data_IF_105003729927
#
_entry.id   IF_105003729927
#
_cell.length_a   1.000
_cell.length_b   1.000
_cell.length_c   1.000
_cell.angle_alpha   90.00
_cell.angle_beta   90.00
_cell.angle_gamma   90.00
#
_symmetry.space_group_name_H-M   'P 1'
#
loop_
_entity.id
_entity.type
_entity.pdbx_description
1 polymer ?
#
# COMPACT_ATOMS: atom_id res chain seq x y z
N UNK A 1 -21.47 7.54 10.49
CA UNK A 1 -20.50 6.47 10.27
C UNK A 1 -19.40 6.02 9.25
N UNK A 2 -19.64 6.30 7.98
CA UNK A 2 -18.73 6.37 6.94
C UNK A 2 -17.46 6.97 6.92
N UNK A 3 -17.42 8.45 7.94
CA UNK A 3 -16.50 9.51 8.05
C UNK A 3 -15.54 8.75 9.12
N UNK A 4 -15.99 7.99 9.85
CA UNK A 4 -15.59 7.19 11.17
C UNK A 4 -14.87 6.05 10.54
N UNK A 5 -15.41 5.45 9.58
CA UNK A 5 -14.71 4.90 8.70
C UNK A 5 -12.94 4.89 8.00
N UNK A 6 -13.70 5.94 7.40
CA UNK A 6 -12.45 6.61 6.69
C UNK A 6 -11.48 6.96 7.35
N UNK A 7 -11.65 7.98 8.23
CA UNK A 7 -10.63 8.23 9.52
C UNK A 7 -10.09 7.06 9.76
N UNK A 8 -10.56 5.87 10.52
CA UNK A 8 -10.11 4.81 10.77
C UNK A 8 -8.74 4.41 10.00
N UNK A 9 -9.39 4.30 8.58
CA UNK A 9 -8.27 4.06 7.64
C UNK A 9 -7.03 5.06 7.45
N UNK A 10 -7.45 6.19 7.32
CA UNK A 10 -6.61 7.18 7.13
C UNK A 10 -5.30 7.43 8.62
N UNK A 11 -5.93 7.34 9.91
CA UNK A 11 -5.15 7.02 11.23
C UNK A 11 -4.31 5.97 11.59
N UNK A 12 -4.67 5.04 10.36
CA UNK A 12 -4.11 3.94 11.15
C UNK A 12 -3.06 3.37 8.97
N UNK A 13 -2.14 4.12 8.97
CA UNK A 13 -1.32 3.94 7.70
C UNK A 13 -0.44 2.60 7.62
N UNK A 14 -0.17 2.06 6.50
CA UNK A 14 0.42 1.24 6.44
C UNK A 14 2.00 1.50 7.16
N UNK A 15 3.05 -0.02 8.12
CA UNK A 15 4.51 0.38 8.35
C UNK A 15 5.45 0.84 7.47
N UNK A 16 6.30 2.25 7.01
CA UNK A 16 7.27 2.45 6.16
C UNK A 16 8.58 1.55 6.86
N UNK A 17 8.74 0.81 6.25
CA UNK A 17 9.88 -0.24 6.16
C UNK A 17 10.58 -0.67 5.06
N UNK A 18 12.03 -0.71 5.17
CA UNK A 18 13.16 -0.95 3.90
C UNK A 18 13.04 -2.74 4.09
N UNK A 19 12.56 -3.52 3.58
CA UNK A 19 13.04 -4.88 3.25
C UNK A 19 14.25 -4.86 2.42
N UNK A 20 14.86 -5.59 2.86
CA UNK A 20 16.53 -6.57 1.89
C UNK A 20 16.05 -7.05 0.58
N UNK A 21 15.15 -7.53 0.61
CA UNK A 21 14.41 -8.17 -0.77
C UNK A 21 14.08 -7.37 -1.41
N UNK A 22 13.71 -6.27 -1.21
CA UNK A 22 12.69 -5.16 -2.06
C UNK A 22 13.74 -4.49 -2.89
N UNK A 23 13.16 -4.08 -4.71
CA UNK A 23 14.20 -3.70 -5.29
C UNK A 23 14.94 -1.89 -4.82
N UNK A 24 13.82 -1.30 -3.63
CA UNK A 24 14.33 0.03 -3.23
C UNK A 24 15.63 -0.52 -2.22
N UNK A 25 15.67 -1.30 -1.64
CA UNK A 25 16.89 -2.03 -0.92
C UNK A 25 17.94 -2.42 -1.93
N UNK A 26 18.04 -2.94 -3.10
CA UNK A 26 18.78 -3.16 -4.09
C UNK A 26 19.46 -1.78 -4.86
N UNK A 27 18.30 -0.62 -4.73
CA UNK A 27 18.80 0.21 -5.49
C UNK A 27 19.73 1.15 -4.48
N UNK A 28 19.25 1.30 -3.34
CA UNK A 28 20.22 1.82 -2.07
C UNK A 28 21.51 1.33 -1.75
N UNK A 29 21.36 -0.09 -2.03
CA UNK A 29 23.47 -0.63 -1.82
C UNK A 29 23.94 -0.37 -2.94
N UNK A 30 23.39 0.19 -4.07
CA UNK A 30 23.67 0.22 -5.63
C UNK A 30 24.44 1.67 -5.34
N UNK A 31 23.47 2.61 -5.04
CA UNK A 31 23.90 3.88 -4.64
C UNK A 31 25.21 4.09 -4.08
N UNK A 32 25.06 3.10 -2.73
CA UNK A 32 25.78 2.98 -1.61
C UNK A 32 27.10 3.05 -1.80
N UNK A 33 27.08 1.78 -2.99
CA UNK A 33 28.74 1.52 -3.58
C UNK A 33 29.33 2.51 -4.66
N UNK A 34 28.27 2.96 -5.46
CA UNK A 34 28.46 2.94 -6.75
C UNK A 34 28.91 4.73 -7.06
N UNK A 35 27.85 5.42 -5.71
CA UNK A 35 27.51 6.77 -6.01
C UNK A 35 28.52 8.02 -5.23
N UNK A 36 29.03 8.24 -5.71
CA UNK A 36 30.22 8.86 -4.68
C UNK A 36 29.63 10.17 -4.08
N UNK A 37 28.42 11.03 -4.60
CA UNK A 37 27.70 11.73 -4.19
C UNK A 37 26.29 11.26 -3.45
N UNK A 38 26.68 10.32 -3.10
CA UNK A 38 25.28 9.31 -2.02
C UNK A 38 26.03 9.75 -0.77
N UNK A 39 24.81 10.22 0.19
CA UNK A 39 25.58 10.75 1.90
C UNK A 39 26.68 9.61 2.48
N UNK A 40 27.68 9.68 3.17
CA UNK A 40 28.32 8.80 3.92
C UNK A 40 27.60 8.39 5.16
N UNK A 41 27.06 8.88 5.53
CA UNK A 41 26.24 8.50 6.68
C UNK A 41 25.29 7.38 6.14
N UNK A 42 24.55 7.30 5.20
CA UNK A 42 23.80 6.43 4.59
C UNK A 42 24.77 5.45 3.93
N UNK A 43 25.57 5.40 3.69
CA UNK A 43 26.85 4.59 2.60
C UNK A 43 27.31 3.82 3.84
N UNK A 44 27.80 4.12 5.32
CA UNK A 44 27.65 3.22 6.10
C UNK A 44 26.71 2.88 6.61
N UNK A 45 25.31 2.73 6.89
CA UNK A 45 24.34 2.38 7.42
C UNK A 45 24.04 1.46 5.95
N UNK A 46 23.44 1.62 4.76
CA UNK A 46 23.38 0.72 3.73
C UNK A 46 24.90 -0.76 3.91
N UNK A 47 25.83 -0.44 4.20
CA UNK A 47 27.03 -1.65 4.71
C UNK A 47 26.24 -2.50 6.02
N UNK A 48 26.38 -2.07 6.72
CA UNK A 48 25.81 -2.59 8.14
C UNK A 48 24.73 -3.29 7.73
N UNK A 49 23.57 -2.66 7.27
CA UNK A 49 22.11 -3.14 6.76
C UNK A 49 22.47 -4.70 6.50
N UNK A 50 23.35 -4.77 5.90
CA UNK A 50 23.52 -6.32 5.39
C UNK A 50 23.35 -7.28 6.06
N UNK A 51 23.75 -6.98 7.36
CA UNK A 51 23.94 -8.11 8.25
C UNK A 51 23.49 -7.58 9.87
N UNK A 52 22.91 -6.56 9.87
CA UNK A 52 21.90 -6.14 11.10
C UNK A 52 20.79 -5.90 10.82
N UNK A 53 20.02 -5.76 11.67
CA UNK A 53 18.30 -5.33 11.17
C UNK A 53 17.99 -3.82 11.98
N UNK A 54 19.03 -3.46 13.02
CA UNK A 54 19.26 -2.50 13.86
C UNK A 54 19.50 -1.32 12.48
N UNK A 55 20.58 -1.68 11.66
CA UNK A 55 21.34 -0.78 10.83
C UNK A 55 20.44 -0.90 9.62
N UNK A 56 19.49 -1.74 9.46
CA UNK A 56 18.41 -1.74 8.58
C UNK A 56 17.44 -0.80 9.06
N UNK A 57 17.06 -0.63 10.16
CA UNK A 57 15.92 0.09 10.64
C UNK A 57 16.49 1.94 10.59
N UNK A 58 17.98 2.14 10.96
CA UNK A 58 18.04 3.06 10.84
C UNK A 58 18.79 3.82 9.84
N UNK A 59 18.69 2.89 8.53
CA UNK A 59 19.37 2.68 7.20
C UNK A 59 17.69 3.76 6.72
N UNK A 60 16.66 3.15 7.23
CA UNK A 60 14.96 3.39 6.81
C UNK A 60 14.41 4.61 7.01
N UNK A 61 15.27 5.16 8.53
CA UNK A 61 14.91 6.55 9.22
C UNK A 61 15.79 7.53 8.63
N UNK A 62 17.28 7.07 8.36
CA UNK A 62 17.92 8.54 7.43
C UNK A 62 17.55 8.68 6.28
N UNK A 63 17.51 7.26 5.53
CA UNK A 63 16.19 7.32 3.73
C UNK A 63 15.39 8.67 3.99
N UNK A 64 14.76 8.43 4.85
CA UNK A 64 13.54 9.14 5.17
C UNK A 64 13.74 10.66 5.66
N UNK A 65 14.79 10.85 6.13
CA UNK A 65 15.31 12.07 6.89
C UNK A 65 15.72 13.06 5.29
N UNK A 66 16.80 11.73 4.69
CA UNK A 66 17.25 12.41 3.06
C UNK A 66 16.71 13.13 2.50
N UNK A 67 15.47 12.52 2.19
CA UNK A 67 14.82 12.16 0.42
C UNK A 67 13.18 12.20 0.68
N UNK A 68 12.80 12.52 2.24
CA UNK A 68 11.40 12.84 2.55
C UNK A 68 10.19 12.01 2.33
N UNK A 69 8.96 12.36 2.43
CA UNK A 69 7.93 11.83 1.82
C UNK A 69 7.88 11.29 0.23
N UNK A 70 8.66 11.90 -0.50
CA UNK A 70 8.61 11.25 -1.88
C UNK A 70 9.26 9.82 -2.02
N UNK A 71 10.43 9.73 -0.89
CA UNK A 71 10.64 7.97 -0.77
C UNK A 71 9.96 7.26 -0.16
N UNK A 72 8.84 7.85 1.06
CA UNK A 72 8.50 7.03 1.89
C UNK A 72 7.66 6.25 1.28
N UNK A 73 7.01 6.98 0.19
CA UNK A 73 5.99 6.10 -0.57
C UNK A 73 6.35 4.47 -1.37
N UNK A 74 7.84 4.61 -1.76
CA UNK A 74 8.42 3.72 -1.96
C UNK A 74 8.65 2.31 -0.65
N UNK A 75 8.62 2.43 0.48
CA UNK A 75 8.61 1.61 1.61
C UNK A 75 7.53 1.20 2.54
N UNK A 76 6.13 1.93 1.60
CA UNK A 76 4.82 1.32 2.31
C UNK A 76 4.52 1.00 1.37
N UNK A 77 2.57 0.68 1.75
CA UNK A 77 1.84 0.45 1.00
C UNK A 77 1.13 1.80 1.38
N UNK A 78 0.35 2.73 0.00
CA UNK A 78 -0.49 4.16 0.39
C UNK A 78 -2.01 4.11 0.21
N UNK A 79 -2.76 4.79 0.81
CA UNK A 79 -3.83 4.70 0.90
C UNK A 79 -4.32 6.24 0.69
N UNK A 80 -5.69 6.35 -0.37
CA UNK A 80 -6.03 7.63 -0.62
C UNK A 80 -7.43 7.30 -0.91
N UNK A 81 -8.62 8.36 0.48
CA UNK A 81 -10.00 8.17 -0.54
C UNK A 81 -9.83 9.01 -1.60
N UNK A 82 -10.43 8.07 -2.75
CA UNK A 82 -10.46 8.83 -3.99
C UNK A 82 -12.15 9.32 -4.32
N UNK A 83 -13.06 8.81 -4.01
CA UNK A 83 -14.62 8.83 -4.19
C UNK A 83 -14.80 8.76 -2.98
N UNK A 84 -16.14 9.79 -2.33
CA UNK A 84 -17.10 9.62 -1.71
C UNK A 84 -18.35 9.98 -2.36
N UNK A 85 -19.59 8.83 -1.56
CA UNK A 85 -20.74 9.28 -2.46
C UNK A 85 -21.83 8.98 -1.15
N UNK A 86 -22.98 9.90 -1.11
CA UNK A 86 -24.06 9.12 -0.14
C UNK A 86 -25.02 10.26 -0.40
N UNK A 87 -26.41 10.15 -0.23
CA UNK A 87 -27.73 10.17 -0.20
C UNK A 87 -28.17 11.16 -1.80
N UNK A 88 -29.27 11.54 -1.86
CA UNK A 88 -29.74 11.87 -2.61
C UNK A 88 -30.55 13.44 -3.28
N UNK A 89 -31.21 13.76 -1.68
CA UNK A 89 -31.08 15.10 -1.36
C UNK A 89 -31.68 15.52 0.23
N UNK A 90 -31.62 16.87 -0.33
CA UNK A 90 -30.71 17.47 1.33
C UNK A 90 -31.86 17.06 2.62
N UNK A 91 -32.80 16.87 2.21
CA UNK A 91 -34.24 16.68 3.10
C UNK A 91 -34.48 15.07 3.56
N UNK A 92 -33.46 14.30 3.20
CA UNK A 92 -33.96 12.64 3.52
C UNK A 92 -32.84 11.70 3.85
N UNK A 93 -33.03 11.07 4.83
CA UNK A 93 -31.66 10.29 5.22
C UNK A 93 -31.05 9.44 4.30
N UNK A 94 -29.68 9.77 3.89
CA UNK A 94 -29.05 8.86 3.21
C UNK A 94 -29.52 7.26 3.45
N UNK A 95 -29.87 6.67 2.41
CA UNK A 95 -30.00 4.71 2.73
C UNK A 95 -28.66 4.92 2.44
N UNK A 96 -28.06 4.85 1.51
CA UNK A 96 -26.60 4.41 1.54
C UNK A 96 -25.53 5.33 1.71
N UNK A 97 -24.23 5.39 2.11
CA UNK A 97 -22.80 5.90 1.51
C UNK A 97 -22.12 4.80 1.42
N UNK A 98 -20.94 5.36 0.62
CA UNK A 98 -19.52 4.99 0.10
C UNK A 98 -18.98 5.87 -0.41
N UNK A 99 -17.49 4.91 -0.39
CA UNK A 99 -16.34 5.22 -0.43
C UNK A 99 -15.09 4.48 -1.22
N UNK A 100 -14.34 5.12 -1.98
CA UNK A 100 -13.55 4.03 -2.41
C UNK A 100 -12.03 4.95 -2.45
N UNK A 101 -11.43 3.57 -1.97
CA UNK A 101 -10.24 4.17 -1.32
C UNK A 101 -9.14 3.35 -2.28
N UNK A 102 -8.46 4.15 -2.60
CA UNK A 102 -6.57 3.61 -4.02
C UNK A 102 -6.12 2.81 -2.76
N UNK A 103 -5.68 1.96 -3.26
CA UNK A 103 -3.94 1.15 -2.66
C UNK A 103 -2.94 1.05 -3.97
N UNK A 104 -1.86 1.65 -3.35
CA UNK A 104 -0.75 0.92 -3.99
C UNK A 104 -0.20 0.01 -3.30
N UNK A 105 0.31 -1.07 -3.67
CA UNK A 105 0.83 -2.13 -2.47
C UNK A 105 2.38 -2.22 -2.86
N UNK A 106 3.22 -1.95 -1.70
CA UNK A 106 4.09 -2.11 -1.67
C UNK A 106 4.62 -3.62 -2.22
N UNK A 107 5.99 -4.19 -2.35
CA UNK A 107 6.44 -4.92 -3.64
C UNK A 107 6.57 -5.97 -2.74
N UNK A 108 6.19 -6.18 -1.21
CA UNK A 108 6.63 -7.13 0.05
C UNK A 108 4.94 -7.48 0.71
N UNK A 109 4.27 -6.73 0.12
CA UNK A 109 2.88 -7.07 0.24
C UNK A 109 2.01 -7.83 -0.30
N UNK A 110 0.75 -8.00 -0.41
CA UNK A 110 -0.08 -9.02 -1.23
C UNK A 110 -2.01 -8.06 -0.90
N UNK A 111 -2.35 -8.79 -2.42
CA UNK A 111 -3.85 -7.98 -2.31
C UNK A 111 -4.65 -8.86 -0.98
N UNK A 112 -4.36 -10.24 -0.96
CA UNK A 112 -4.70 -10.81 0.60
C UNK A 112 -4.57 -10.08 1.71
N UNK A 113 -3.06 -9.67 1.89
CA UNK A 113 -2.19 -9.36 3.44
C UNK A 113 -3.08 -7.95 3.25
N UNK A 114 -3.56 -7.06 2.26
CA UNK A 114 -4.47 -5.82 2.38
C UNK A 114 -5.71 -6.20 3.00
N UNK A 115 -6.08 -6.79 2.12
CA UNK A 115 -7.79 -6.92 2.59
C UNK A 115 -8.00 -7.62 3.95
N UNK A 116 -7.08 -8.61 4.60
CA UNK A 116 -7.48 -9.16 5.73
C UNK A 116 -6.61 -8.43 6.77
N UNK A 117 -5.74 -7.07 6.57
CA UNK A 117 -5.44 -5.69 7.30
C UNK A 117 -7.00 -5.16 7.69
N UNK A 118 -7.36 -4.78 6.43
CA UNK A 118 -8.33 -3.39 5.93
C UNK A 118 -10.14 -4.05 6.91
N UNK A 119 -10.12 -5.48 6.99
CA UNK A 119 -11.38 -6.16 7.36
C UNK A 119 -10.62 -6.11 9.28
N UNK A 120 -9.79 -6.51 9.37
CA UNK A 120 -9.22 -6.59 11.14
C UNK A 120 -9.33 -4.77 11.68
N UNK A 121 -8.76 -4.22 10.80
CA UNK A 121 -9.12 -2.58 11.11
C UNK A 121 -10.25 -1.97 11.15
N UNK A 122 -11.53 -2.38 10.27
CA UNK A 122 -12.49 -1.97 10.29
C UNK A 122 -13.77 -3.06 11.29
N UNK A 123 -13.39 -4.25 11.82
CA UNK A 123 -13.97 -4.52 12.50
C UNK A 123 -13.96 -3.80 14.09
N UNK A 124 -13.70 -3.57 14.45
CA UNK A 124 -14.14 -3.02 16.08
C UNK A 124 -15.28 -1.38 15.50
N UNK A 125 -14.85 -1.15 14.75
CA UNK A 125 -15.22 -0.22 14.76
C UNK A 125 -17.01 -0.26 14.08
N UNK A 126 -17.07 -1.51 13.45
CA UNK A 126 -18.53 -2.14 12.91
C UNK A 126 -19.41 -2.69 13.76
N UNK A 127 -18.62 -3.37 14.59
CA UNK A 127 -18.96 -3.64 15.89
C UNK A 127 -19.52 -2.60 17.08
N UNK A 128 -19.05 -1.56 17.31
CA UNK A 128 -18.88 -0.17 17.95
C UNK A 128 -20.64 0.55 17.41
N UNK A 129 -20.45 0.22 16.09
CA UNK A 129 -21.44 0.98 15.53
C UNK A 129 -22.95 0.17 15.09
N UNK A 130 -23.02 -1.44 15.71
CA UNK A 130 -24.03 -1.98 16.02
C UNK A 130 -24.14 -2.79 14.50
N UNK A 131 -23.09 -2.79 13.45
CA UNK A 131 -23.31 -3.05 12.16
C UNK A 131 -22.91 -4.99 11.62
N UNK A 132 -23.63 -4.92 10.46
CA UNK A 132 -23.02 -7.07 10.18
C UNK A 132 -22.07 -6.38 9.32
N UNK A 133 -20.77 -7.24 9.25
CA UNK A 133 -19.94 -6.58 8.23
C UNK A 133 -19.25 -7.97 7.05
N UNK A 134 -19.40 -7.46 5.87
CA UNK A 134 -18.37 -8.91 4.87
C UNK A 134 -17.91 -7.98 4.60
N UNK A 135 -16.70 -8.50 4.48
CA UNK A 135 -15.32 -8.24 3.87
C UNK A 135 -14.80 -8.91 2.89
N UNK A 136 -14.78 -8.64 1.56
CA UNK A 136 -13.92 -9.50 0.53
C UNK A 136 -14.72 -11.20 0.65
N UNK A 137 -15.87 -10.66 0.21
CA UNK A 137 -16.37 -12.18 0.29
C UNK A 137 -16.56 -13.18 1.37
N UNK A 138 -16.20 -12.43 2.39
CA UNK A 138 -16.28 -13.39 3.87
C UNK A 138 -17.24 -12.51 5.27
N UNK A 139 -18.12 -13.07 5.67
CA UNK A 139 -18.64 -12.74 6.94
C UNK A 139 -17.95 -12.52 7.97
N UNK A 140 -17.31 -10.89 8.53
CA UNK A 140 -16.76 -11.08 9.66
C UNK A 140 -17.08 -10.83 10.44
N UNK A 141 -18.47 -10.10 10.92
CA UNK A 141 -19.52 -9.96 11.73
C UNK A 141 -20.84 -10.06 11.45
N UNK A 142 -21.12 -11.18 11.92
CA UNK A 142 -22.70 -11.85 11.44
C UNK A 142 -23.53 -10.98 12.86
N UNK A 143 -24.53 -10.92 12.08
CA UNK A 143 -26.20 -10.14 13.31
C UNK A 143 -26.02 -11.23 14.50
N UNK A 144 -25.80 -10.60 15.26
CA UNK A 144 -26.25 -11.07 16.47
C UNK A 144 -27.66 -11.93 16.41
N UNK A 145 -27.63 -13.25 16.42
CA UNK A 145 -28.73 -13.90 16.86
C UNK A 145 -28.95 -14.33 18.40
N UNK A 146 -29.65 -13.85 19.40
CA UNK A 146 -29.57 -14.20 21.14
C UNK A 146 -30.32 -15.18 21.30
N UNK A 147 -30.33 -16.33 21.05
CA UNK A 147 -31.06 -17.25 21.63
C UNK A 147 -32.17 -17.45 22.95
N UNK A 148 -31.91 -16.31 23.51
CA UNK A 148 -32.70 -16.34 25.07
C UNK A 148 -32.81 -14.55 25.32
N UNK A 149 -33.93 -13.86 25.91
CA UNK A 149 -34.84 -12.99 26.39
C UNK A 149 -34.71 -12.28 25.64
N UNK A 150 -35.57 -11.70 24.31
CA UNK A 150 -36.52 -10.70 24.52
C UNK A 150 -35.84 -8.87 24.50
N UNK A 151 -34.64 -8.81 23.70
CA UNK A 151 -34.31 -7.94 23.27
C UNK A 151 -33.68 -8.21 22.16
N UNK A 152 -34.37 -8.12 20.43
CA UNK A 152 -34.02 -8.13 19.26
C UNK A 152 -33.27 -6.78 18.84
N UNK A 153 -31.26 -7.73 19.52
CA UNK A 153 -30.45 -6.28 18.88
C UNK A 153 -30.43 -6.44 17.40
N UNK A 154 -31.29 -6.32 16.95
CA UNK A 154 -30.79 -5.96 15.24
C UNK A 154 -30.05 -5.03 14.90
N UNK A 155 -29.39 -6.03 13.96
CA UNK A 155 -28.46 -4.75 13.34
C UNK A 155 -28.82 -3.60 12.77
N UNK A 156 -28.29 -2.35 13.39
CA UNK A 156 -28.55 -0.96 13.12
C UNK A 156 -28.22 -0.45 11.08
N UNK A 157 -27.22 -1.70 10.53
CA UNK A 157 -27.13 -2.01 9.43
C UNK A 157 -25.98 -2.57 8.43
N UNK A 158 -25.43 -2.29 7.16
CA UNK A 158 -24.31 -3.47 7.11
C UNK A 158 -23.10 -3.05 6.18
N UNK A 159 -22.04 -2.90 6.64
CA UNK A 159 -20.98 -2.74 5.99
C UNK A 159 -20.55 -3.51 4.94
N UNK A 160 -20.31 -3.40 4.17
CA UNK A 160 -19.55 -3.98 2.89
C UNK A 160 -18.43 -3.68 2.18
N UNK A 161 -17.23 -5.03 2.18
CA UNK A 161 -16.20 -4.10 1.75
C UNK A 161 -15.73 -5.25 0.51
N UNK A 162 -15.74 -4.33 -0.55
CA UNK A 162 -15.26 -5.28 -1.16
C UNK A 162 -14.60 -4.75 -2.92
N UNK A 163 -13.52 -5.17 -3.45
CA UNK A 163 -12.69 -4.82 -4.64
C UNK A 163 -13.38 -4.02 -5.22
N UNK A 164 -13.12 -2.53 -5.58
CA UNK A 164 -14.05 -1.56 -6.13
C UNK A 164 -13.51 -2.37 -8.30
N UNK A 165 -14.51 -2.07 -8.92
CA UNK A 165 -14.89 -2.52 -10.44
C UNK A 165 -14.50 -4.61 -10.63
N UNK A 166 -14.26 -4.96 -9.46
CA UNK A 166 -13.86 -6.23 -9.42
C UNK A 166 -12.18 -6.36 -10.37
N UNK A 167 -11.63 -5.80 -9.81
CA UNK A 167 -10.11 -5.71 -10.37
C UNK A 167 -8.98 -5.23 -9.25
N UNK A 168 -8.28 -6.06 -8.70
CA UNK A 168 -7.20 -5.95 -7.96
C UNK A 168 -6.09 -6.56 -8.64
N UNK A 169 -4.73 -5.63 -8.40
CA UNK A 169 -3.25 -6.01 -9.29
C UNK A 169 -2.30 -6.16 -7.73
N UNK A 170 -1.64 -7.22 -8.10
CA UNK A 170 -0.44 -7.41 -6.71
C UNK A 170 0.49 -6.83 -7.38
N UNK A 171 1.35 -6.10 -6.65
CA UNK A 171 2.95 -5.76 -6.88
C UNK A 171 3.21 -6.34 -8.30
N UNK A 172 4.18 -5.58 -8.03
CA UNK A 172 5.61 -6.03 -9.36
C UNK A 172 6.05 -6.99 -8.75
N UNK A 173 6.64 -7.98 -9.40
CA UNK A 173 7.53 -9.34 -9.00
C UNK A 173 8.87 -8.11 -8.85
N UNK A 174 9.45 -8.64 -7.91
CA UNK A 174 11.16 -8.31 -8.07
C UNK A 174 11.96 -8.42 -8.92
N UNK A 175 12.76 -7.94 -9.66
CA UNK A 175 13.33 -7.68 -10.91
C UNK A 175 14.71 -9.11 -10.31
N UNK A 176 15.06 -10.42 -10.47
CA UNK A 176 16.32 -10.73 -9.96
C UNK A 176 17.61 -9.59 -11.06
N UNK A 177 18.46 -9.26 -10.18
CA UNK A 177 19.78 -7.81 -10.47
C UNK A 177 21.03 -8.82 -9.88
N UNK A 178 20.94 -10.27 -9.71
CA UNK A 178 21.94 -10.91 -9.48
C UNK A 178 23.58 -11.23 -10.70
N UNK A 179 24.42 -11.47 -10.36
CA UNK A 179 25.42 -11.81 -11.40
C UNK A 179 25.36 -12.57 -12.36
N UNK A 180 23.99 -13.39 -12.67
CA UNK A 180 24.02 -14.43 -13.47
C UNK A 180 22.70 -13.77 -14.34
N UNK A 181 21.72 -13.16 -13.59
CA UNK A 181 20.81 -12.62 -13.97
C UNK A 181 20.35 -11.57 -15.32
N UNK A 182 19.30 -11.93 -15.61
CA UNK A 182 18.49 -11.79 -17.41
C UNK A 182 18.96 -9.92 -17.09
N UNK A 183 19.08 -8.98 -16.23
CA UNK A 183 19.53 -7.73 -15.79
C UNK A 183 20.86 -7.46 -16.29
N UNK A 184 21.48 -8.40 -15.98
CA UNK A 184 22.86 -8.04 -16.44
C UNK A 184 23.04 -7.91 -17.97
N UNK A 185 22.28 -9.13 -19.01
CA UNK A 185 22.39 -8.23 -20.07
C UNK A 185 21.39 -7.59 -20.66
N UNK A 186 20.73 -6.75 -19.96
CA UNK A 186 19.52 -5.49 -20.39
C UNK A 186 20.70 -4.64 -19.84
N UNK A 187 21.63 -4.86 -18.84
CA UNK A 187 22.54 -3.39 -17.95
C UNK A 187 23.57 -3.56 -18.81
N UNK A 188 23.89 -4.43 -19.44
CA UNK A 188 25.13 -4.39 -20.67
C UNK A 188 24.93 -3.86 -22.10
N UNK A 189 23.64 -4.30 -22.34
CA UNK A 189 22.50 -3.69 -23.69
C UNK A 189 22.96 -2.06 -23.52
N UNK A 190 21.89 -1.37 -22.32
CA UNK A 190 22.34 -0.01 -22.03
C UNK A 190 23.92 0.16 -22.12
N UNK A 191 24.52 -0.47 -21.29
CA UNK A 191 25.98 0.17 -21.47
C UNK A 191 26.49 0.25 -22.90
N UNK A 192 26.27 -0.52 -23.90
CA UNK A 192 26.88 -0.37 -24.78
C UNK A 192 26.14 0.40 -26.03
N UNK A 193 25.39 0.87 -25.58
CA UNK A 193 24.54 1.94 -26.51
C UNK A 193 24.38 2.95 -26.35
N UNK A 194 25.01 3.17 -24.65
CA UNK A 194 25.53 4.69 -24.38
C UNK A 194 27.40 5.00 -25.36
N UNK A 195 27.93 3.61 -24.68
CA UNK A 195 29.59 3.58 -25.56
C UNK A 195 28.95 3.79 -26.99
N UNK A 196 28.31 3.50 -27.87
CA UNK A 196 28.21 3.72 -29.20
C UNK A 196 27.61 4.96 -29.34
N UNK A 197 27.02 5.36 -28.59
CA UNK A 197 26.07 7.07 -29.15
C UNK A 197 27.50 8.16 -29.35
N UNK A 198 27.15 8.62 -30.01
CA UNK A 198 28.11 10.02 -30.83
C UNK A 198 28.49 11.27 -29.52
N UNK A 199 27.49 11.51 -28.82
CA UNK A 199 26.98 12.65 -28.27
C UNK A 199 27.50 12.00 -26.92
N UNK A 200 28.19 10.84 -26.54
CA UNK A 200 29.02 10.18 -25.15
C UNK A 200 30.36 9.91 -25.38
N UNK A 201 30.73 10.57 -26.84
CA UNK A 201 32.17 10.10 -27.01
C UNK A 201 33.27 11.28 -26.30
N UNK A 202 34.24 10.28 -25.61
CA UNK A 202 35.10 10.91 -24.46
C UNK A 202 34.62 10.93 -22.81
N UNK A 203 33.17 9.97 -23.09
CA UNK A 203 33.01 9.92 -21.53
C UNK A 203 33.16 8.65 -21.37
N UNK A 204 34.15 8.38 -19.87
CA UNK A 204 34.45 7.32 -19.40
C UNK A 204 32.99 5.94 -18.87
N UNK A 205 32.78 5.59 -19.81
CA UNK A 205 31.90 4.05 -20.13
C UNK A 205 32.13 3.48 -18.73
N UNK A 206 32.92 3.15 -17.97
CA UNK A 206 33.27 2.16 -17.34
C UNK A 206 32.65 2.66 -15.96
N UNK A 207 32.18 4.17 -15.89
CA UNK A 207 31.42 4.57 -15.03
C UNK A 207 29.91 4.93 -14.86
N UNK A 208 29.27 3.92 -15.90
CA UNK A 208 28.61 3.97 -16.34
C UNK A 208 27.79 3.07 -15.45
N UNK A 209 26.76 2.98 -14.61
CA UNK A 209 26.23 2.01 -13.56
C UNK A 209 24.75 1.85 -13.71
N UNK A 210 24.01 0.96 -14.41
CA UNK A 210 22.64 0.72 -14.25
C UNK A 210 21.80 0.38 -13.37
N UNK A 211 21.12 0.90 -12.17
CA UNK A 211 20.44 0.63 -11.13
C UNK A 211 19.56 0.23 -11.30
N UNK A 212 19.03 -1.25 -10.87
CA UNK A 212 17.67 -1.31 -10.80
C UNK A 212 16.61 -0.66 -9.82
N UNK A 213 15.65 -0.16 -10.73
CA UNK A 213 14.68 0.99 -9.52
C UNK A 213 13.40 0.51 -10.16
N UNK A 214 12.36 0.63 -8.66
CA UNK A 214 10.94 0.63 -9.51
C UNK A 214 10.27 2.00 -9.29
N UNK A 215 9.08 2.02 -10.25
CA UNK A 215 8.74 3.37 -10.32
C UNK A 215 7.15 2.94 -10.02
N UNK A 216 6.49 4.04 -9.15
CA UNK A 216 5.30 3.56 -8.55
C UNK A 216 4.15 3.51 -9.81
N UNK A 217 3.45 2.34 -10.28
CA UNK A 217 2.60 2.36 -11.49
C UNK A 217 1.79 1.19 -11.41
N UNK A 218 0.73 0.43 -10.60
CA UNK A 218 -0.21 -0.82 -10.97
C UNK A 218 -1.66 -0.19 -10.16
N UNK A 219 -2.11 -0.09 -10.55
CA UNK A 219 -4.05 0.84 -10.03
C UNK A 219 -4.83 -0.34 -9.47
N UNK A 220 -4.99 -0.45 -8.07
CA UNK A 220 -6.31 -1.12 -7.84
C UNK A 220 -7.41 -0.53 -6.33
N UNK A 221 -8.70 -0.19 -6.64
CA UNK A 221 -9.16 0.29 -6.34
C UNK A 221 -10.24 -0.83 -5.17
N UNK A 222 -10.58 -0.22 -3.90
CA UNK A 222 -11.62 -0.91 -3.13
C UNK A 222 -12.55 -0.07 -2.96
N UNK A 223 -13.79 -0.88 -2.87
CA UNK A 223 -14.91 -0.47 -2.63
C UNK A 223 -15.54 -0.90 -1.22
N UNK A 224 -16.20 0.25 -0.38
CA UNK A 224 -16.93 0.07 1.25
C UNK A 224 -18.34 0.92 0.63
N UNK A 225 -19.20 -0.23 1.11
CA UNK A 225 -20.49 0.74 1.18
C UNK A 225 -21.34 0.13 2.31
N UNK A 226 -21.65 1.44 3.09
CA UNK A 226 -22.51 1.23 3.86
C UNK A 226 -24.02 1.55 3.73
N UNK A 227 -25.27 -0.01 3.97
CA UNK A 227 -26.39 0.55 3.91
C UNK A 227 -27.12 0.51 5.32
N UNK A 228 -27.65 1.66 5.77
CA UNK A 228 -28.66 2.01 6.78
C UNK A 228 -29.70 1.57 6.16
N UNK A 229 -30.24 -0.05 6.32
CA UNK A 229 -32.00 -0.27 6.28
C UNK A 229 -33.00 0.47 7.27
N UNK A 230 -33.64 0.94 6.63
CA UNK A 230 -35.34 1.74 7.94
C UNK A 230 -36.00 1.06 8.18
N UNK A 231 -35.97 1.25 9.51
CA UNK A 231 -36.92 0.69 10.60
C UNK A 231 -38.32 1.68 10.25
N UNK A 232 -39.37 0.87 9.27
CA UNK A 232 -40.78 1.00 8.76
C UNK A 232 -41.90 1.76 10.38
N UNK A 233 -42.21 2.43 10.27
CA UNK A 233 -43.51 2.66 11.18
C UNK A 233 -44.71 2.73 10.54
N UNK A 234 -45.71 2.01 10.29
CA UNK A 234 -47.09 1.61 10.00
C UNK A 234 -47.46 3.17 10.98
N UNK A 235 -47.98 4.47 9.91
CA UNK A 235 -49.08 5.02 10.67
C UNK A 235 -49.56 5.67 9.41
#
# INVERSE_FOLDING_TARGET
MLAALLTEIEDNPHPTLLRRHSSTYNATQCLATYAPSFPAELRRLAREAERSDDALALLTDALLEEYGAAYEVLLRTTQAVDLIEGGVKVNALPERAAAIVNHRIVQESSVEALESRLAELLRPLASRFNLTMDAFGRTVLPASVSPSTATNMTSKGHLSINVAFGYALGPSPVTPSGSKDPYQVLAGTIRSAIADSPRMAGTNIRGVIVVPQIEHGNTGGYRGQVNEEGYGQSE
#
